data_IF_138567444653
#
_entry.id   IF_138567444653
#
_cell.length_a   1.000
_cell.length_b   1.000
_cell.length_c   1.000
_cell.angle_alpha   90.00
_cell.angle_beta   90.00
_cell.angle_gamma   90.00
#
_symmetry.space_group_name_H-M   'P 1'
#
loop_
_entity.id
_entity.type
_entity.pdbx_description
1 polymer ?
#
# COMPACT_ATOMS: atom_id res chain seq x y z
N UNK A 1 1.90 -19.57 -26.60
CA UNK A 1 2.15 -19.31 -24.95
C UNK A 1 2.70 -17.84 -25.00
N UNK A 2 1.73 -17.07 -24.64
CA UNK A 2 2.23 -15.37 -24.69
C UNK A 2 2.83 -14.90 -23.61
N UNK A 3 4.41 -14.78 -24.37
CA UNK A 3 4.97 -13.92 -22.83
C UNK A 3 4.82 -12.89 -22.90
N UNK A 4 4.94 -12.29 -21.57
CA UNK A 4 4.32 -11.30 -21.29
C UNK A 4 6.11 -9.94 -20.78
N UNK A 5 6.18 -9.06 -22.35
CA UNK A 5 6.84 -8.22 -22.28
C UNK A 5 6.89 -6.78 -21.33
N UNK A 6 7.45 -6.60 -20.47
CA UNK A 6 7.37 -5.66 -19.34
C UNK A 6 8.56 -4.79 -20.12
N UNK A 7 8.24 -3.37 -20.80
CA UNK A 7 8.96 -2.70 -20.50
C UNK A 7 9.40 -1.42 -19.68
N UNK A 8 10.74 -1.75 -18.98
CA UNK A 8 11.38 -0.79 -17.70
C UNK A 8 12.36 0.43 -18.22
N UNK A 9 11.81 1.41 -17.43
CA UNK A 9 12.61 2.60 -18.31
C UNK A 9 14.15 2.51 -18.32
N UNK A 10 14.70 3.15 -18.88
CA UNK A 10 16.12 3.28 -19.58
C UNK A 10 16.68 3.53 -18.17
N UNK A 11 18.09 2.60 -18.91
CA UNK A 11 19.48 2.73 -18.15
C UNK A 11 20.18 2.49 -18.81
N UNK A 12 21.46 3.69 -19.29
CA UNK A 12 22.37 4.07 -19.63
C UNK A 12 21.67 3.98 -21.52
N UNK A 13 20.78 4.40 -21.44
CA UNK A 13 20.66 4.86 -23.17
C UNK A 13 20.32 3.73 -24.34
N UNK A 14 20.27 2.43 -23.70
CA UNK A 14 19.64 1.16 -24.22
C UNK A 14 18.54 0.63 -23.43
N UNK A 15 17.27 -0.15 -24.32
CA UNK A 15 16.64 -0.76 -24.08
C UNK A 15 16.80 -1.83 -23.96
N UNK A 16 16.32 -2.42 -22.98
CA UNK A 16 17.15 -3.88 -22.27
C UNK A 16 15.81 -4.56 -21.78
N UNK A 17 15.38 -5.17 -23.36
CA UNK A 17 14.01 -6.35 -22.72
C UNK A 17 14.31 -7.61 -22.32
N UNK A 18 14.16 -8.11 -21.03
CA UNK A 18 13.86 -8.99 -20.94
C UNK A 18 13.01 -9.84 -20.74
N UNK A 19 13.10 -10.80 -21.32
CA UNK A 19 11.58 -12.31 -21.51
C UNK A 19 12.15 -12.82 -20.15
N UNK A 20 10.47 -12.43 -19.24
CA UNK A 20 10.35 -13.36 -17.92
C UNK A 20 9.71 -14.49 -18.65
N UNK A 21 10.04 -15.82 -18.71
CA UNK A 21 9.76 -17.11 -19.45
C UNK A 21 8.54 -17.21 -18.21
N UNK A 22 7.27 -17.61 -18.36
CA UNK A 22 6.68 -18.33 -17.71
C UNK A 22 6.68 -19.16 -16.50
N UNK A 23 5.79 -19.12 -15.61
CA UNK A 23 5.91 -20.45 -14.96
C UNK A 23 6.18 -21.20 -15.19
N UNK A 24 7.68 -21.58 -14.64
CA UNK A 24 8.47 -23.26 -15.10
C UNK A 24 7.80 -24.22 -14.54
N UNK A 25 6.91 -24.32 -13.76
CA UNK A 25 6.25 -25.48 -12.70
C UNK A 25 4.65 -25.31 -12.59
N UNK A 26 3.69 -26.19 -12.79
CA UNK A 26 2.67 -26.20 -12.54
C UNK A 26 2.11 -25.65 -11.34
N UNK A 27 2.86 -25.94 -10.55
CA UNK A 27 2.84 -25.74 -8.89
C UNK A 27 3.07 -23.69 -8.90
N UNK A 28 4.00 -23.28 -9.62
CA UNK A 28 4.20 -22.04 -10.08
C UNK A 28 2.76 -20.89 -10.26
N UNK A 29 2.57 -22.06 -11.02
CA UNK A 29 0.57 -21.36 -11.75
C UNK A 29 -0.51 -21.24 -11.05
N UNK A 30 -0.41 -22.83 -10.25
CA UNK A 30 -1.05 -22.40 -9.15
C UNK A 30 -0.94 -21.96 -7.71
N UNK A 31 0.25 -21.72 -7.76
CA UNK A 31 0.62 -20.20 -6.42
C UNK A 31 0.06 -19.44 -7.00
N UNK A 32 0.19 -18.90 -7.97
CA UNK A 32 0.00 -17.39 -8.85
C UNK A 32 -1.65 -17.49 -8.76
N UNK A 33 -2.59 -18.36 -8.98
CA UNK A 33 -4.07 -18.27 -9.13
C UNK A 33 -4.55 -18.06 -7.52
N UNK A 34 -3.77 -18.66 -6.18
CA UNK A 34 -4.03 -18.51 -5.08
C UNK A 34 -3.99 -17.33 -5.14
N UNK A 35 -5.44 -16.15 -4.23
CA UNK A 35 -5.57 -15.07 -3.87
C UNK A 35 -4.87 -15.31 -2.17
N UNK A 36 -4.49 -13.64 -2.20
CA UNK A 36 -3.43 -12.91 -0.89
C UNK A 36 -4.47 -13.46 0.02
N UNK A 37 -3.92 -13.90 1.46
CA UNK A 37 -4.45 -14.02 2.37
C UNK A 37 -5.01 -12.67 3.15
N UNK A 38 -4.37 -11.45 2.49
CA UNK A 38 -5.18 -10.43 3.04
C UNK A 38 -5.97 -9.88 2.50
N UNK A 39 -5.87 -10.10 0.79
CA UNK A 39 -7.39 -10.06 -0.04
C UNK A 39 -8.71 -10.64 0.77
N UNK A 40 -8.41 -12.06 0.71
CA UNK A 40 -9.55 -12.98 1.04
C UNK A 40 -9.80 -12.46 2.39
N UNK A 41 -9.19 -11.78 3.22
CA UNK A 41 -9.14 -11.46 4.57
C UNK A 41 -10.04 -10.20 4.84
N UNK A 42 -9.89 -9.40 3.75
CA UNK A 42 -10.45 -8.07 3.53
C UNK A 42 -11.86 -8.23 2.43
N UNK A 43 -12.29 -9.26 1.90
CA UNK A 43 -13.50 -9.33 1.07
C UNK A 43 -14.57 -10.25 1.89
N UNK A 44 -13.74 -10.77 3.29
CA UNK A 44 -14.71 -11.19 4.63
C UNK A 44 -15.00 -10.12 5.41
N UNK A 45 -14.22 -9.26 5.57
CA UNK A 45 -14.62 -8.19 6.08
C UNK A 45 -15.60 -7.33 5.35
N UNK A 46 -15.82 -7.00 4.40
CA UNK A 46 -16.75 -6.16 3.31
C UNK A 46 -18.19 -6.93 3.17
N UNK A 47 -17.90 -8.29 3.27
CA UNK A 47 -19.08 -9.30 2.87
C UNK A 47 -19.88 -8.98 4.61
N UNK A 48 -18.62 -9.19 6.00
CA UNK A 48 -19.80 -9.03 6.89
C UNK A 48 -19.72 -7.75 7.60
N UNK A 49 -20.04 -6.42 6.58
CA UNK A 49 -20.09 -5.35 6.39
C UNK A 49 -21.74 -5.33 5.77
N UNK A 50 -21.56 -6.08 4.97
CA UNK A 50 -22.75 -5.72 4.13
C UNK A 50 -23.46 -6.33 4.77
N UNK A 51 -23.83 -7.82 5.15
CA UNK A 51 -24.55 -8.89 5.60
C UNK A 51 -25.04 -8.29 7.27
N UNK A 52 -24.22 -7.45 7.97
CA UNK A 52 -24.52 -7.18 9.38
C UNK A 52 -25.50 -5.87 8.85
N UNK A 53 -25.18 -4.88 7.91
CA UNK A 53 -26.19 -3.56 7.39
C UNK A 53 -27.34 -4.70 6.94
N UNK A 54 -27.68 -5.63 6.43
CA UNK A 54 -29.03 -6.29 5.14
C UNK A 54 -29.71 -7.05 6.42
N UNK A 55 -29.11 -7.13 8.08
CA UNK A 55 -29.88 -7.65 8.82
C UNK A 55 -30.10 -6.70 9.98
N UNK A 56 -29.90 -5.66 9.99
CA UNK A 56 -30.47 -4.45 10.44
C UNK A 56 -31.24 -3.74 10.11
N UNK A 57 -30.91 -3.42 8.69
CA UNK A 57 -32.62 -3.38 7.67
C UNK A 57 -33.66 -4.31 7.52
N UNK A 58 -33.55 -5.33 8.05
CA UNK A 58 -34.27 -6.54 8.35
C UNK A 58 -34.46 -7.20 7.18
N UNK A 59 -33.87 -6.85 5.87
CA UNK A 59 -33.87 -7.59 4.75
C UNK A 59 -33.49 -9.17 4.74
N UNK A 60 -32.49 -9.80 6.00
CA UNK A 60 -32.07 -10.85 6.44
C UNK A 60 -32.52 -10.91 7.76
N UNK A 61 -33.00 -12.14 8.08
CA UNK A 61 -33.44 -12.81 9.45
C UNK A 61 -31.84 -13.50 9.84
N UNK A 62 -31.51 -13.69 9.24
CA UNK A 62 -29.95 -14.29 10.12
C UNK A 62 -29.07 -14.19 8.97
N UNK A 63 -27.28 -14.19 9.22
CA UNK A 63 -26.67 -13.25 8.39
C UNK A 63 -25.81 -14.54 8.21
N UNK A 64 -25.71 -14.98 6.46
CA UNK A 64 -25.24 -16.05 6.06
C UNK A 64 -23.41 -16.11 6.97
N UNK A 65 -22.99 -15.24 7.26
CA UNK A 65 -21.61 -15.11 8.05
C UNK A 65 -21.48 -15.74 9.54
N UNK A 66 -22.81 -15.96 9.99
CA UNK A 66 -22.81 -15.92 11.45
C UNK A 66 -22.19 -17.27 11.85
N UNK A 67 -21.95 -18.24 10.87
CA UNK A 67 -21.67 -19.75 10.85
C UNK A 67 -19.66 -19.66 10.28
N UNK A 68 -19.66 -18.74 9.49
CA UNK A 68 -18.17 -18.74 8.96
C UNK A 68 -17.19 -18.67 9.54
N UNK A 69 -16.16 -19.09 10.05
CA UNK A 69 -14.97 -19.36 10.07
C UNK A 69 -13.60 -18.00 9.64
N UNK A 70 -13.87 -16.66 10.94
CA UNK A 70 -12.55 -16.14 9.83
C UNK A 70 -11.09 -16.54 9.45
N UNK A 71 -11.26 -16.35 8.28
CA UNK A 71 -9.55 -16.20 7.60
C UNK A 71 -8.78 -15.83 8.48
N UNK A 72 -7.71 -16.93 8.72
CA UNK A 72 -6.52 -16.08 8.83
C UNK A 72 -5.89 -15.96 8.60
N UNK A 73 -4.79 -14.71 8.73
CA UNK A 73 -3.83 -13.60 8.36
C UNK A 73 -2.35 -14.27 9.04
N UNK A 74 -2.00 -15.34 7.82
CA UNK A 74 -0.78 -15.21 8.39
C UNK A 74 0.37 -14.09 8.41
N UNK A 75 0.40 -13.44 9.69
CA UNK A 75 1.34 -12.55 9.43
C UNK A 75 3.13 -13.31 9.79
N UNK A 76 3.24 -14.37 8.42
CA UNK A 76 5.10 -14.74 8.65
C UNK A 76 5.76 -13.94 8.56
N UNK A 77 5.60 -12.26 7.98
CA UNK A 77 6.88 -11.38 7.69
C UNK A 77 7.17 -11.12 8.53
N UNK A 78 8.47 -10.92 9.31
CA UNK A 78 9.20 -10.55 10.24
C UNK A 78 8.95 -8.65 9.32
N UNK A 79 8.62 -8.38 10.48
CA UNK A 79 8.87 -6.60 9.86
C UNK A 79 10.47 -6.24 10.09
N UNK A 80 10.43 -5.79 8.62
CA UNK A 80 11.90 -5.61 8.18
C UNK A 80 11.88 -3.86 9.09
N UNK A 81 13.01 -3.87 9.69
CA UNK A 81 13.52 -2.09 10.40
C UNK A 81 14.92 -1.72 9.90
N UNK A 82 14.47 -0.43 9.39
CA UNK A 82 15.74 0.01 8.62
C UNK A 82 16.79 -0.20 10.13
N UNK A 83 18.08 0.08 10.03
CA UNK A 83 18.91 0.19 10.96
C UNK A 83 19.70 1.47 10.77
N UNK A 84 19.71 2.14 11.58
CA UNK A 84 20.57 3.45 11.66
C UNK A 84 21.60 3.74 10.27
N UNK A 85 22.48 2.94 10.12
CA UNK A 85 23.18 3.30 9.10
C UNK A 85 22.39 2.67 7.77
N UNK A 86 21.33 2.46 7.82
CA UNK A 86 20.97 2.75 6.49
C UNK A 86 19.76 4.19 6.25
N UNK A 87 19.20 4.38 7.33
CA UNK A 87 18.54 5.46 7.64
C UNK A 87 19.81 6.61 7.09
N UNK A 88 20.49 6.51 7.23
CA UNK A 88 22.24 7.56 6.85
C UNK A 88 22.29 7.58 5.67
N UNK A 89 22.38 6.30 4.70
CA UNK A 89 22.23 6.20 3.47
C UNK A 89 21.25 6.47 2.75
N UNK A 90 19.95 5.96 3.07
CA UNK A 90 18.98 6.85 2.37
C UNK A 90 19.02 8.14 2.46
N UNK A 91 18.79 9.01 3.45
CA UNK A 91 18.77 10.27 3.90
C UNK A 91 20.14 11.00 2.80
N UNK A 92 21.37 10.41 2.55
CA UNK A 92 22.36 10.97 1.80
C UNK A 92 22.03 11.02 0.27
N UNK A 93 21.46 9.48 0.29
CA UNK A 93 21.08 9.47 -1.36
C UNK A 93 19.56 10.29 -1.73
N UNK A 94 18.84 11.07 -0.58
CA UNK A 94 17.88 11.66 -0.99
C UNK A 94 18.20 12.88 -1.05
N UNK A 95 19.18 13.42 -0.45
CA UNK A 95 19.10 14.81 -0.43
C UNK A 95 19.16 15.59 -1.60
N UNK A 96 19.81 15.60 -3.05
CA UNK A 96 19.39 16.00 -4.16
C UNK A 96 17.90 16.19 -4.54
N UNK A 97 16.86 15.22 -4.20
CA UNK A 97 15.76 14.64 -4.53
C UNK A 97 14.68 15.86 -3.76
N UNK A 98 13.31 15.60 -4.24
CA UNK A 98 11.94 16.53 -3.25
C UNK A 98 11.43 15.79 -2.58
N UNK A 99 11.85 14.55 -2.68
CA UNK A 99 11.97 13.26 -1.64
C UNK A 99 12.25 13.90 -0.23
N UNK A 100 13.54 13.82 -0.27
CA UNK A 100 14.42 14.27 1.16
C UNK A 100 13.20 14.88 2.22
N UNK A 101 12.43 15.94 2.12
CA UNK A 101 11.59 16.76 2.93
C UNK A 101 10.27 15.46 3.53
N UNK A 102 10.01 15.02 3.26
CA UNK A 102 9.58 14.03 2.56
C UNK A 102 9.58 13.01 3.96
N UNK A 103 10.83 12.47 3.57
CA UNK A 103 11.51 11.68 4.14
C UNK A 103 11.30 11.62 5.83
N UNK A 104 12.05 13.01 6.10
CA UNK A 104 12.71 13.75 6.82
C UNK A 104 11.57 14.18 7.89
N UNK A 105 10.30 14.38 7.39
CA UNK A 105 9.62 14.51 8.52
C UNK A 105 8.68 13.02 8.52
N UNK A 106 9.00 12.02 7.86
CA UNK A 106 8.06 10.83 7.97
C UNK A 106 9.18 10.20 9.17
N UNK A 107 10.27 10.53 9.44
CA UNK A 107 11.29 9.83 10.27
C UNK A 107 11.24 10.53 11.62
N UNK A 108 11.21 11.82 11.49
CA UNK A 108 11.24 12.58 12.92
C UNK A 108 10.02 12.77 13.13
N UNK A 109 8.62 12.78 12.57
CA UNK A 109 7.43 13.34 13.31
C UNK A 109 6.51 12.13 12.69
N UNK A 110 6.75 10.94 12.18
CA UNK A 110 6.29 9.39 11.72
C UNK A 110 5.07 10.05 10.66
N UNK A 111 4.72 10.69 9.86
CA UNK A 111 4.12 11.31 9.24
C UNK A 111 3.91 10.27 7.75
N UNK A 112 2.73 9.74 7.89
CA UNK A 112 1.62 9.17 6.71
C UNK A 112 2.45 9.79 5.57
N UNK A 113 2.55 9.48 4.13
CA UNK A 113 2.77 10.11 3.11
C UNK A 113 2.24 11.12 2.36
N UNK A 114 0.86 10.93 2.62
CA UNK A 114 -0.47 11.72 2.36
C UNK A 114 0.03 12.70 3.38
N UNK A 115 0.25 12.70 4.37
CA UNK A 115 0.22 14.20 5.47
C UNK A 115 1.32 15.11 5.23
N UNK A 116 2.57 14.23 4.68
CA UNK A 116 3.38 14.80 4.13
C UNK A 116 3.19 16.01 3.19
N UNK A 117 2.63 15.69 1.57
CA UNK A 117 2.54 16.20 0.71
C UNK A 117 1.31 17.12 0.69
N UNK A 118 0.81 17.33 2.10
CA UNK A 118 -0.28 18.57 2.16
C UNK A 118 -0.16 19.98 3.07
N UNK A 119 1.44 19.63 3.80
CA UNK A 119 1.75 20.69 4.41
C UNK A 119 2.42 21.91 3.76
N UNK A 120 1.42 23.06 4.38
CA UNK A 120 2.07 24.23 3.76
C UNK A 120 2.53 24.97 5.09
N UNK A 121 3.21 26.36 4.71
CA UNK A 121 3.73 26.87 5.57
C UNK A 121 2.94 27.68 6.56
N UNK A 122 1.80 27.55 6.40
CA UNK A 122 1.04 28.52 7.31
C UNK A 122 0.47 26.86 8.63
N UNK A 123 0.90 26.11 8.35
CA UNK A 123 0.90 24.78 9.33
C UNK A 123 2.10 24.20 10.20
N UNK A 124 3.04 25.79 10.36
CA UNK A 124 4.33 25.58 10.84
C UNK A 124 4.24 26.29 11.82
N UNK A 125 4.57 26.14 13.26
CA UNK A 125 4.21 27.28 14.10
C UNK A 125 5.84 27.71 14.64
N UNK A 126 6.42 28.06 13.80
CA UNK A 126 7.61 28.44 14.19
C UNK A 126 8.20 28.53 15.99
N UNK A 127 7.29 29.83 16.75
CA UNK A 127 7.61 30.11 17.70
C UNK A 127 7.20 29.07 18.69
N UNK A 128 6.29 27.91 18.61
CA UNK A 128 6.10 27.17 19.37
C UNK A 128 6.65 25.56 19.09
N UNK A 129 7.54 25.33 17.77
CA UNK A 129 7.95 24.32 17.54
C UNK A 129 6.85 23.77 16.92
N UNK A 130 5.54 23.73 16.32
CA UNK A 130 5.20 22.72 16.34
C UNK A 130 4.27 22.79 15.13
N UNK A 131 3.88 21.45 14.66
CA UNK A 131 3.40 21.47 13.36
C UNK A 131 1.67 20.99 13.20
N UNK A 132 1.07 21.15 12.61
CA UNK A 132 -0.31 21.33 12.87
C UNK A 132 -0.59 20.34 11.78
N UNK A 133 -1.23 18.89 11.26
CA UNK A 133 -1.75 18.15 10.59
C UNK A 133 -3.10 17.72 10.61
N UNK A 134 -3.51 18.54 9.53
CA UNK A 134 -5.01 18.53 9.32
C UNK A 134 -5.56 17.68 8.08
N UNK A 135 -4.61 17.57 7.11
CA UNK A 135 -5.13 17.32 6.00
C UNK A 135 -4.47 16.03 5.60
N UNK A 136 -4.62 15.24 4.53
CA UNK A 136 -4.23 14.26 4.09
C UNK A 136 -4.65 13.90 2.20
N UNK A 137 -3.29 14.32 1.56
CA UNK A 137 -3.57 14.12 0.42
C UNK A 137 -4.16 12.64 -0.49
N UNK A 138 -5.32 12.48 -1.01
CA UNK A 138 -5.74 11.33 -1.40
C UNK A 138 -6.01 11.16 -3.07
N UNK A 139 -5.06 10.26 -3.62
CA UNK A 139 -5.38 10.13 -4.79
C UNK A 139 -6.59 9.13 -5.56
N UNK A 140 -7.53 9.48 -6.02
CA UNK A 140 -8.61 8.97 -7.04
C UNK A 140 -8.14 8.68 -8.46
N UNK A 141 -7.45 7.88 -8.82
CA UNK A 141 -7.37 7.36 -10.18
C UNK A 141 -8.89 7.38 -10.64
N UNK A 142 -8.71 8.18 -12.00
CA UNK A 142 -10.18 8.76 -12.43
C UNK A 142 -11.00 7.53 -13.51
N UNK A 143 -11.63 6.71 -12.56
CA UNK A 143 -12.12 5.21 -13.29
C UNK A 143 -13.66 5.35 -13.92
N UNK A 144 -13.62 6.73 -13.43
CA UNK A 144 -15.06 6.80 -14.04
C UNK A 144 -14.88 8.44 -14.64
N UNK A 145 -15.42 8.63 -16.12
CA UNK A 145 -15.86 9.32 -16.59
C UNK A 145 -17.44 9.46 -16.63
N UNK A 146 -18.00 9.78 -16.13
CA UNK A 146 -19.23 10.56 -16.28
C UNK A 146 -19.68 11.24 -17.69
#
# INVERSE_FOLDING_TARGET
>A
MKSLIIDLVLIDGKRKQFEKGGFTLKKEAEKSTKLSASYVKSLYNLLVVVFNYAKRMEYLKVSPLDKVIPPKLNSDGQIKIYTEEELVKLSTRLKSTSLHLAFQLGINLGLRTGECYTLRWSDFDFNNNTVNIDKKLQYYPQLYNF
#
